data_IF_976905127497
#
_entry.id   IF_976905127497
#
_cell.length_a   1.000
_cell.length_b   1.000
_cell.length_c   1.000
_cell.angle_alpha   90.00
_cell.angle_beta   90.00
_cell.angle_gamma   90.00
#
_symmetry.space_group_name_H-M   'P 1'
#
loop_
_entity.id
_entity.type
_entity.pdbx_description
1 polymer ?
#
# COMPACT_ATOMS: atom_id res chain seq x y z
N UNK A 1 21.77 44.21 23.37
CA UNK A 1 22.29 42.75 23.77
C UNK A 1 20.91 41.80 22.85
N UNK A 2 21.18 41.44 21.38
CA UNK A 2 19.98 40.84 20.54
C UNK A 2 19.21 39.53 21.09
N UNK A 3 18.77 38.78 21.37
CA UNK A 3 18.53 37.43 21.98
C UNK A 3 18.55 36.27 20.79
N UNK A 4 19.38 35.60 20.52
CA UNK A 4 19.16 34.99 19.49
C UNK A 4 18.59 33.61 19.87
N UNK A 5 17.44 33.67 19.21
CA UNK A 5 16.07 32.58 18.89
C UNK A 5 16.73 31.62 18.72
N UNK A 6 16.37 30.60 19.33
CA UNK A 6 16.82 29.54 19.55
C UNK A 6 15.63 28.53 18.36
N UNK A 7 16.13 28.76 17.43
CA UNK A 7 15.24 27.93 16.16
C UNK A 7 14.90 26.49 16.51
N UNK A 8 14.19 25.74 17.48
CA UNK A 8 14.02 24.81 17.19
C UNK A 8 13.91 24.12 16.12
N UNK A 9 14.37 23.65 15.39
CA UNK A 9 14.35 22.59 14.25
C UNK A 9 13.74 21.49 14.31
N UNK A 10 12.14 21.52 14.37
CA UNK A 10 11.56 20.13 14.69
C UNK A 10 11.63 19.50 13.74
N UNK A 11 12.21 18.29 14.33
CA UNK A 11 12.56 17.42 13.02
C UNK A 11 11.07 16.51 12.87
N UNK A 12 11.08 16.76 11.40
CA UNK A 12 9.76 16.33 10.45
C UNK A 12 9.75 14.64 10.48
N UNK A 13 8.46 13.87 11.17
CA UNK A 13 8.08 13.19 11.57
C UNK A 13 8.11 12.05 10.35
N UNK A 14 8.75 11.06 9.93
CA UNK A 14 8.18 10.02 8.95
C UNK A 14 7.85 8.99 8.93
N UNK A 15 6.96 8.43 8.15
CA UNK A 15 6.46 6.94 8.39
C UNK A 15 6.38 5.68 7.39
N UNK A 16 6.62 5.23 7.46
CA UNK A 16 6.40 3.73 6.04
C UNK A 16 4.84 3.91 5.62
N UNK A 17 4.58 4.31 4.44
CA UNK A 17 3.40 3.93 3.85
C UNK A 17 3.53 3.36 2.24
N UNK A 18 2.82 2.51 2.13
CA UNK A 18 1.96 1.77 0.88
C UNK A 18 0.91 2.06 0.53
N UNK A 19 0.40 1.96 -1.07
CA UNK A 19 -0.88 2.00 -1.40
C UNK A 19 -1.05 0.69 -1.71
N UNK A 20 -2.41 0.33 -1.57
CA UNK A 20 -3.22 -0.95 -1.62
C UNK A 20 -4.40 -0.80 -2.43
N UNK A 21 -4.53 -1.86 -3.01
CA UNK A 21 -6.28 -1.76 -3.73
C UNK A 21 -6.52 -2.88 -2.94
N UNK A 22 -8.04 -2.86 -2.49
CA UNK A 22 -8.87 -3.98 -1.58
C UNK A 22 -10.04 -4.56 -3.38
N UNK A 23 -9.43 -6.11 -2.93
CA UNK A 23 -10.33 -6.67 -3.52
C UNK A 23 -11.58 -6.77 -2.71
N UNK A 24 -12.79 -7.41 -3.55
CA UNK A 24 -13.94 -7.65 -2.46
C UNK A 24 -13.50 -9.09 -1.86
N UNK A 25 -13.73 -9.20 -0.67
CA UNK A 25 -13.80 -10.19 0.61
C UNK A 25 -14.29 -11.53 -0.03
N UNK A 26 -13.46 -12.58 -0.64
CA UNK A 26 -13.51 -13.85 -1.22
C UNK A 26 -14.01 -15.13 0.11
N UNK A 27 -13.05 -14.48 1.47
CA UNK A 27 -13.20 -15.79 2.34
C UNK A 27 -12.26 -16.91 2.34
N UNK A 28 -11.67 -17.01 1.81
CA UNK A 28 -10.60 -17.95 1.46
C UNK A 28 -10.03 -17.82 2.65
N UNK A 29 -9.59 -17.05 2.93
CA UNK A 29 -8.37 -16.77 4.86
C UNK A 29 -9.45 -18.24 5.27
N UNK A 30 -10.59 -17.52 5.51
CA UNK A 30 -11.26 -18.01 6.84
C UNK A 30 -11.76 -19.99 6.08
N UNK A 31 -11.78 -20.18 5.12
CA UNK A 31 -11.77 -21.52 4.75
C UNK A 31 -9.98 -22.07 5.35
N UNK A 32 -9.69 -21.43 4.48
CA UNK A 32 -8.33 -22.23 4.67
C UNK A 32 -6.69 -22.06 5.86
N UNK A 33 -7.10 -20.99 6.64
CA UNK A 33 -6.57 -20.45 7.25
C UNK A 33 -5.53 -19.90 6.68
N UNK A 34 -4.70 -18.99 7.67
CA UNK A 34 -3.89 -18.31 7.33
C UNK A 34 -2.72 -16.77 8.23
N UNK A 35 -2.15 -16.40 8.18
CA UNK A 35 -1.98 -15.03 8.67
C UNK A 35 -2.65 -13.98 8.46
N UNK A 36 -3.39 -13.50 9.51
CA UNK A 36 -4.62 -12.49 9.16
C UNK A 36 -4.15 -11.20 8.79
N UNK A 37 -4.68 -11.23 7.71
CA UNK A 37 -4.39 -9.45 7.29
C UNK A 37 -5.44 -9.80 6.02
N UNK A 38 -5.83 -8.57 5.85
CA UNK A 38 -7.03 -7.94 5.07
C UNK A 38 -6.54 -8.31 3.33
N UNK A 39 -6.89 -9.05 2.56
CA UNK A 39 -6.78 -9.27 1.35
C UNK A 39 -6.41 -8.34 0.45
N UNK A 40 -4.98 -7.81 -0.02
CA UNK A 40 -5.05 -6.32 -0.60
C UNK A 40 -3.73 -6.61 -2.03
N UNK A 41 -3.61 -5.54 -3.03
CA UNK A 41 -2.65 -5.83 -4.12
C UNK A 41 -2.17 -4.61 -3.68
N UNK A 42 -0.76 -4.72 -3.51
CA UNK A 42 0.03 -3.46 -3.33
C UNK A 42 0.37 -2.75 -4.71
N UNK A 43 0.01 -1.93 -4.82
CA UNK A 43 -0.03 -0.86 -6.03
C UNK A 43 1.15 0.37 -5.66
N UNK A 44 1.47 0.84 -4.81
CA UNK A 44 2.67 1.58 -4.69
C UNK A 44 3.07 0.52 -3.17
N UNK A 45 4.87 0.61 -3.29
CA UNK A 45 5.62 0.11 -2.52
C UNK A 45 6.19 0.65 -1.17
N UNK A 46 6.41 0.07 -0.67
CA UNK A 46 6.82 1.56 1.42
C UNK A 46 7.58 2.44 1.05
N UNK A 47 7.05 3.42 0.90
CA UNK A 47 7.39 5.08 0.84
C UNK A 47 7.40 5.53 2.51
N UNK A 48 8.85 6.45 2.06
CA UNK A 48 8.80 7.13 3.75
C UNK A 48 8.46 8.56 3.31
N UNK A 49 7.40 9.03 4.07
CA UNK A 49 6.70 10.20 3.89
C UNK A 49 6.31 10.61 4.87
N UNK A 50 6.44 11.90 5.26
CA UNK A 50 5.20 12.69 6.76
C UNK A 50 4.06 12.37 6.23
N UNK A 51 3.10 12.43 7.01
CA UNK A 51 1.65 12.15 7.39
C UNK A 51 0.62 12.78 6.75
N UNK A 52 1.14 14.17 6.36
CA UNK A 52 0.92 15.25 5.23
C UNK A 52 0.46 14.67 3.94
N UNK A 53 2.10 14.83 3.75
CA UNK A 53 2.36 14.25 2.28
C UNK A 53 1.55 13.39 1.94
N UNK A 54 1.75 12.09 2.82
CA UNK A 54 1.12 10.82 2.70
C UNK A 54 -0.54 10.88 2.20
N UNK A 55 -1.17 12.36 2.93
CA UNK A 55 -2.36 12.23 2.73
C UNK A 55 -2.72 13.07 1.39
N UNK A 56 -2.10 13.85 1.52
CA UNK A 56 -2.10 15.01 -0.38
C UNK A 56 -1.65 13.47 -0.83
N UNK A 57 -0.95 12.95 -1.69
CA UNK A 57 -0.39 12.01 -2.14
C UNK A 57 -1.92 11.27 -2.42
N UNK A 58 -2.49 10.48 -1.39
CA UNK A 58 -3.44 9.83 -1.41
C UNK A 58 -4.56 10.00 -2.35
N UNK A 59 -4.87 11.00 -1.86
CA UNK A 59 -6.18 11.68 -2.28
C UNK A 59 -6.16 12.21 -3.83
N UNK A 60 -4.99 12.91 -4.21
CA UNK A 60 -4.33 12.96 -5.63
C UNK A 60 -4.49 11.54 -6.44
N UNK A 61 -3.74 10.83 -6.11
CA UNK A 61 -3.88 9.31 -6.82
C UNK A 61 -5.34 8.53 -6.38
N UNK A 62 -6.52 9.21 -5.90
CA UNK A 62 -7.57 8.15 -6.11
C UNK A 62 -8.60 9.31 -6.62
N UNK A 63 -8.36 10.81 -6.66
CA UNK A 63 -9.44 11.27 -7.33
C UNK A 63 -10.00 10.99 -8.81
N UNK A 64 -8.54 10.43 -9.63
CA UNK A 64 -8.70 9.98 -11.06
C UNK A 64 -8.71 8.30 -10.87
N UNK A 65 -8.64 7.46 -10.43
CA UNK A 65 -8.89 6.07 -9.64
C UNK A 65 -10.17 5.70 -9.76
N UNK A 66 -10.51 5.02 -10.77
CA UNK A 66 -11.60 4.32 -11.21
C UNK A 66 -11.27 2.92 -10.25
N UNK A 67 -12.40 2.24 -10.08
CA UNK A 67 -12.42 1.08 -10.02
C UNK A 67 -12.11 -0.21 -10.77
N UNK A 68 -10.95 -0.93 -11.22
CA UNK A 68 -10.57 -1.67 -12.36
C UNK A 68 -10.50 -2.92 -12.07
N UNK A 69 -11.18 -4.27 -12.91
CA UNK A 69 -11.36 -5.28 -12.99
C UNK A 69 -9.55 -5.68 -13.12
N UNK A 70 -9.29 -6.83 -12.20
CA UNK A 70 -8.31 -7.57 -12.27
C UNK A 70 -8.58 -9.07 -12.83
N UNK A 71 -7.83 -9.09 -13.39
CA UNK A 71 -7.63 -11.00 -13.77
C UNK A 71 -6.33 -11.99 -12.94
N UNK A 72 -7.14 -12.90 -11.85
CA UNK A 72 -6.11 -13.89 -11.75
C UNK A 72 -5.58 -14.30 -12.79
N UNK A 73 -4.18 -14.68 -12.58
CA UNK A 73 -3.33 -15.55 -14.06
C UNK A 73 -3.57 -17.17 -12.75
N UNK A 74 -2.85 -17.57 -12.31
CA UNK A 74 -2.52 -18.76 -11.71
C UNK A 74 -1.86 -18.11 -10.01
N UNK A 75 -1.99 -18.88 -9.17
CA UNK A 75 -1.63 -19.14 -7.74
C UNK A 75 -0.19 -19.69 -7.77
N UNK A 76 0.60 -18.42 -7.59
CA UNK A 76 2.06 -19.01 -7.10
C UNK A 76 2.93 -18.24 -6.20
N UNK A 77 4.39 -18.79 -5.71
CA UNK A 77 4.86 -19.19 -4.73
C UNK A 77 5.94 -18.14 -5.09
N UNK A 78 6.49 -17.58 -4.09
CA UNK A 78 8.04 -17.13 -4.05
C UNK A 78 8.88 -17.71 -3.30
N UNK A 79 10.07 -17.30 -2.46
CA UNK A 79 11.28 -16.94 -2.00
C UNK A 79 11.52 -16.32 -1.35
N UNK A 80 10.72 -15.79 -1.12
CA UNK A 80 10.58 -14.93 0.52
C UNK A 80 9.60 -14.61 1.33
N UNK A 81 9.78 -14.27 2.36
CA UNK A 81 8.57 -14.24 3.60
C UNK A 81 7.29 -13.73 2.96
N UNK A 82 6.97 -12.39 2.43
CA UNK A 82 5.75 -11.68 2.13
C UNK A 82 5.58 -12.41 0.37
N UNK A 83 6.62 -13.31 0.43
CA UNK A 83 5.66 -14.06 -1.21
C UNK A 83 5.71 -15.38 -1.24
N UNK A 84 5.09 -16.17 0.01
CA UNK A 84 4.93 -17.73 0.22
C UNK A 84 3.99 -18.30 -0.80
N UNK A 85 2.64 -17.61 -0.53
CA UNK A 85 2.10 -17.95 -1.20
C UNK A 85 1.21 -16.85 -2.16
N UNK A 86 1.05 -16.58 -3.60
CA UNK A 86 0.50 -15.14 -4.00
C UNK A 86 -0.73 -15.84 -5.38
N UNK A 87 -1.77 -14.81 -5.60
CA UNK A 87 -2.53 -14.67 -6.78
C UNK A 87 -1.71 -13.68 -7.81
N UNK A 88 -1.09 -14.52 -8.86
CA UNK A 88 -0.26 -13.68 -9.77
C UNK A 88 -1.66 -13.25 -10.39
N UNK A 89 -1.76 -11.55 -11.00
CA UNK A 89 -2.37 -10.73 -11.38
C UNK A 89 -1.82 -10.68 -12.81
N UNK A 90 -2.52 -10.71 -13.95
CA UNK A 90 -2.09 -10.55 -15.20
C UNK A 90 -2.61 -9.03 -15.60
N UNK A 91 -0.83 -8.62 -15.95
CA UNK A 91 -0.50 -7.16 -16.40
C UNK A 91 -1.50 -6.59 -17.22
N UNK A 92 -2.62 -6.36 -17.13
CA UNK A 92 -3.06 -5.02 -18.11
C UNK A 92 -3.46 -4.07 -17.86
N UNK A 93 -3.57 -2.75 -19.03
CA UNK A 93 -3.32 -1.59 -18.52
C UNK A 93 -5.16 -1.54 -17.99
N UNK A 94 -5.00 -0.58 -16.90
CA UNK A 94 -6.16 -0.21 -16.17
C UNK A 94 -7.01 0.70 -17.03
N UNK A 95 -8.23 0.53 -17.01
CA UNK A 95 -9.10 1.59 -18.01
C UNK A 95 -9.75 2.71 -17.00
#
# INVERSE_FOLDING_TARGET
MANPQTTSTAVEVKNVYAMVALPPDDGLNAEFGGPQFEPHITVVGPISLTLEDALTKFRSASEDLNAYETKVDHVATGTFFYQCMFLLINPTPQR
#
